data_IF_542474542972
#
_entry.id   IF_542474542972
#
_cell.length_a   1.000
_cell.length_b   1.000
_cell.length_c   1.000
_cell.angle_alpha   90.00
_cell.angle_beta   90.00
_cell.angle_gamma   90.00
#
_symmetry.space_group_name_H-M   'P 1'
#
loop_
_entity.id
_entity.type
_entity.pdbx_description
1 polymer ?
#
# COMPACT_ATOMS: atom_id res chain seq x y z
N UNK A 1 51.15 15.85 17.66
CA UNK A 1 50.98 15.38 18.71
C UNK A 1 49.65 14.95 18.89
N UNK A 2 49.40 13.62 18.90
CA UNK A 2 47.68 13.89 19.15
C UNK A 2 47.32 13.54 20.21
N UNK A 3 46.05 13.74 20.21
CA UNK A 3 45.30 13.63 21.59
C UNK A 3 45.35 12.19 22.42
N UNK A 4 45.39 11.38 21.66
CA UNK A 4 45.14 9.85 22.25
C UNK A 4 46.74 9.82 23.17
N UNK A 5 47.84 10.81 22.98
CA UNK A 5 48.89 10.89 23.90
C UNK A 5 48.74 11.25 25.11
N UNK A 6 47.67 12.00 25.30
CA UNK A 6 47.82 12.82 26.82
C UNK A 6 46.63 12.08 27.59
N UNK A 7 46.23 10.80 27.00
CA UNK A 7 45.55 10.28 28.09
C UNK A 7 45.90 9.05 28.89
N UNK A 8 47.28 8.76 28.84
CA UNK A 8 47.85 7.44 29.40
C UNK A 8 48.47 7.62 30.53
N UNK A 9 49.28 9.11 30.65
CA UNK A 9 49.76 9.65 32.09
C UNK A 9 48.77 10.17 33.08
N UNK A 10 47.57 10.57 32.46
CA UNK A 10 46.83 11.16 34.01
C UNK A 10 46.45 9.80 34.66
N UNK A 11 45.92 8.41 33.87
CA UNK A 11 45.20 7.15 34.21
C UNK A 11 45.92 6.78 35.31
N UNK A 12 47.66 6.94 35.78
CA UNK A 12 48.60 5.95 36.40
C UNK A 12 48.57 6.75 37.61
N UNK A 13 47.93 7.78 38.02
CA UNK A 13 47.92 8.44 39.51
C UNK A 13 46.32 8.08 40.05
N UNK A 14 45.24 7.65 39.65
CA UNK A 14 43.98 7.79 39.89
C UNK A 14 43.99 6.72 40.56
N UNK A 15 43.28 6.65 41.78
CA UNK A 15 42.71 5.11 42.62
C UNK A 15 41.84 4.42 41.84
N UNK A 16 41.79 3.48 41.80
CA UNK A 16 40.93 2.20 41.22
C UNK A 16 39.61 2.55 41.15
N UNK A 17 39.07 2.87 42.55
CA UNK A 17 38.01 3.14 43.48
C UNK A 17 37.11 4.38 42.87
N UNK A 18 38.06 5.44 42.52
CA UNK A 18 37.78 6.43 42.22
C UNK A 18 37.52 6.93 40.45
N UNK A 19 38.21 6.05 39.88
CA UNK A 19 37.73 5.84 38.68
C UNK A 19 36.39 4.79 37.92
N UNK A 20 36.42 3.71 39.14
CA UNK A 20 34.78 3.48 39.02
C UNK A 20 33.61 4.08 39.74
N UNK A 21 34.16 5.23 40.60
CA UNK A 21 32.97 6.24 40.84
C UNK A 21 32.87 7.17 39.88
N UNK A 22 33.75 7.71 39.16
CA UNK A 22 34.11 8.60 38.08
C UNK A 22 33.38 7.98 36.86
N UNK A 23 33.47 6.81 36.70
CA UNK A 23 32.21 6.17 35.49
C UNK A 23 30.64 5.71 35.87
N UNK A 24 30.60 5.66 36.85
CA UNK A 24 29.62 5.31 37.68
C UNK A 24 28.77 6.43 37.48
N UNK A 25 29.06 7.82 37.70
CA UNK A 25 28.57 9.01 37.69
C UNK A 25 28.50 9.92 36.38
N UNK A 26 29.12 9.21 35.24
CA UNK A 26 28.91 9.26 33.93
C UNK A 26 28.24 8.60 33.62
N UNK A 27 27.92 7.46 33.90
CA UNK A 27 26.52 6.22 33.33
C UNK A 27 25.56 7.06 33.94
N UNK A 28 25.42 7.92 35.52
CA UNK A 28 24.34 7.76 35.90
C UNK A 28 23.80 9.09 35.46
N UNK A 29 24.92 10.39 34.66
CA UNK A 29 24.15 11.42 34.46
C UNK A 29 23.99 11.64 33.08
N UNK A 30 24.22 10.37 32.33
CA UNK A 30 23.33 10.25 30.51
C UNK A 30 21.72 9.61 30.76
N UNK A 31 20.84 10.27 31.43
CA UNK A 31 19.23 10.29 31.57
C UNK A 31 19.32 11.49 30.08
N UNK A 32 19.60 10.93 28.91
CA UNK A 32 19.15 11.64 27.89
C UNK A 32 17.54 11.43 27.74
N UNK A 33 16.81 12.42 28.71
CA UNK A 33 15.15 12.40 28.55
C UNK A 33 15.19 12.49 27.02
N UNK A 34 15.34 11.64 26.01
CA UNK A 34 14.18 12.14 24.68
C UNK A 34 13.07 12.59 24.83
N UNK A 35 12.98 14.32 24.81
CA UNK A 35 11.70 14.73 25.04
C UNK A 35 11.56 14.40 23.94
N UNK A 36 10.60 13.79 23.94
CA UNK A 36 9.04 13.46 22.70
C UNK A 36 8.65 14.47 22.77
N UNK A 37 9.64 15.24 21.81
CA UNK A 37 9.10 16.48 21.18
C UNK A 37 7.27 16.08 20.38
N UNK A 38 6.12 16.27 21.20
CA UNK A 38 5.11 16.14 20.61
C UNK A 38 5.31 17.16 19.28
N UNK A 39 4.74 16.29 18.14
CA UNK A 39 4.70 16.91 16.94
C UNK A 39 3.74 18.50 17.11
N UNK A 40 4.42 19.56 16.56
CA UNK A 40 3.64 20.80 16.49
C UNK A 40 2.88 21.14 15.75
N UNK A 41 1.64 21.59 15.96
CA UNK A 41 0.21 21.86 15.13
C UNK A 41 0.58 22.03 13.69
N UNK A 42 0.40 21.95 12.67
CA UNK A 42 1.04 22.98 11.13
C UNK A 42 0.51 23.84 11.18
N UNK A 43 1.39 24.85 10.82
CA UNK A 43 0.54 25.95 10.58
C UNK A 43 -0.93 26.51 9.58
N UNK A 44 -0.49 25.28 8.63
CA UNK A 44 -1.70 25.47 7.62
C UNK A 44 -3.31 25.41 8.33
N UNK A 45 -2.75 24.52 9.39
CA UNK A 45 -4.41 23.75 9.84
C UNK A 45 -4.63 25.09 11.01
N UNK A 46 -3.45 25.71 11.21
CA UNK A 46 -4.08 27.22 12.06
C UNK A 46 -4.90 28.36 11.39
N UNK A 47 -4.51 28.51 10.26
CA UNK A 47 -4.93 29.09 8.62
C UNK A 47 -6.50 28.40 9.09
N UNK A 48 -6.53 27.37 8.82
CA UNK A 48 -7.77 26.29 8.51
C UNK A 48 -8.84 26.62 9.83
N UNK A 49 -8.26 26.80 10.86
CA UNK A 49 -9.02 27.50 12.17
C UNK A 49 -9.53 28.18 11.77
N UNK A 50 -8.47 29.25 11.61
CA UNK A 50 -8.94 30.83 11.37
C UNK A 50 -10.30 31.12 10.43
N UNK A 51 -10.10 30.33 9.12
CA UNK A 51 -10.96 30.20 7.91
C UNK A 51 -12.18 30.09 8.76
N UNK A 52 -12.01 28.73 8.90
CA UNK A 52 -13.44 27.88 9.51
C UNK A 52 -14.64 29.12 10.43
N UNK A 53 -13.68 29.35 11.27
CA UNK A 53 -13.98 30.48 12.50
C UNK A 53 -14.93 31.60 11.34
N UNK A 54 -14.16 32.41 11.07
CA UNK A 54 -14.67 33.63 9.82
C UNK A 54 -15.45 33.25 8.90
N UNK A 55 -16.09 31.62 8.89
CA UNK A 55 -17.08 31.51 7.60
C UNK A 55 -16.62 31.34 5.97
N UNK A 56 -14.97 31.03 5.88
CA UNK A 56 -14.85 31.44 4.58
C UNK A 56 -14.02 29.96 4.14
N UNK A 57 -14.38 28.83 5.03
CA UNK A 57 -14.21 27.48 4.59
C UNK A 57 -15.44 26.79 5.19
N UNK A 58 -15.67 25.60 4.58
CA UNK A 58 -17.09 24.95 5.27
C UNK A 58 -16.31 23.56 6.10
N UNK A 59 -17.43 23.24 7.28
CA UNK A 59 -17.01 22.57 7.67
C UNK A 59 -16.13 20.92 7.60
N UNK A 60 -16.63 20.62 6.23
CA UNK A 60 -16.14 19.54 5.37
C UNK A 60 -14.40 20.06 5.40
N UNK A 61 -14.03 21.02 5.22
CA UNK A 61 -12.67 21.56 5.13
C UNK A 61 -11.70 21.36 6.35
N UNK A 62 -12.27 22.04 7.46
CA UNK A 62 -11.84 22.05 8.68
C UNK A 62 -11.74 20.92 9.30
N UNK A 63 -12.63 19.57 9.40
CA UNK A 63 -12.88 18.30 9.41
C UNK A 63 -11.30 17.51 8.98
N UNK A 64 -11.38 17.93 7.40
CA UNK A 64 -10.16 16.87 7.13
C UNK A 64 -8.55 17.70 7.49
N UNK A 65 -8.77 18.78 8.16
CA UNK A 65 -7.55 19.34 9.13
C UNK A 65 -7.08 18.03 10.10
N UNK A 66 -8.76 18.11 11.28
CA UNK A 66 -8.73 17.27 12.26
C UNK A 66 -8.42 16.23 11.91
N UNK A 67 -9.01 15.78 10.70
CA UNK A 67 -8.32 13.77 10.23
C UNK A 67 -6.94 13.48 9.77
N UNK A 68 -5.91 14.70 9.70
CA UNK A 68 -5.07 14.81 9.01
C UNK A 68 -4.49 14.92 10.06
N UNK A 69 -4.57 15.63 11.28
CA UNK A 69 -3.88 15.30 12.76
C UNK A 69 -4.45 14.23 13.48
N UNK A 70 -5.17 13.61 13.38
CA UNK A 70 -5.25 12.32 13.85
C UNK A 70 -4.42 11.33 12.81
N UNK A 71 -4.24 11.33 12.03
CA UNK A 71 -3.67 10.02 10.90
C UNK A 71 -1.95 10.56 10.93
N UNK A 72 -1.98 11.77 11.45
CA UNK A 72 -0.61 11.94 11.84
C UNK A 72 -0.36 11.47 13.20
N UNK A 73 -1.00 11.35 13.67
CA UNK A 73 -0.75 10.98 15.12
C UNK A 73 -0.46 12.45 16.41
N UNK A 74 -0.43 13.30 15.71
CA UNK A 74 -0.75 14.86 16.15
C UNK A 74 -1.54 14.87 17.53
N UNK A 75 -2.67 14.27 16.84
CA UNK A 75 -4.13 14.02 17.88
C UNK A 75 -4.51 12.46 17.71
N UNK A 76 -4.64 12.10 19.13
CA UNK A 76 -4.63 11.26 19.68
C UNK A 76 -6.23 11.21 19.91
N UNK A 77 -7.05 10.23 19.31
CA UNK A 77 -8.62 9.89 19.56
C UNK A 77 -8.90 9.47 21.30
N UNK A 78 -9.19 9.60 22.18
CA UNK A 78 -9.65 8.33 23.21
C UNK A 78 -10.98 7.67 22.97
N UNK A 79 -10.12 6.55 22.98
CA UNK A 79 -11.15 5.07 22.81
C UNK A 79 -12.60 5.68 24.03
N UNK A 80 -13.55 5.96 23.21
CA UNK A 80 -14.88 6.30 24.12
C UNK A 80 -15.91 5.88 23.60
N UNK A 81 -17.19 5.07 24.40
CA UNK A 81 -18.08 5.27 23.40
C UNK A 81 -18.88 5.91 22.63
N UNK A 82 -19.10 5.94 21.61
CA UNK A 82 -20.20 7.31 20.89
C UNK A 82 -21.49 7.44 21.09
N UNK A 83 -22.16 8.16 21.53
CA UNK A 83 -23.53 8.57 21.74
C UNK A 83 -23.83 8.68 20.23
N UNK A 84 -25.24 8.43 20.25
CA UNK A 84 -25.97 8.47 19.30
C UNK A 84 -25.67 9.61 18.14
N UNK A 85 -25.78 9.32 16.86
CA UNK A 85 -25.36 10.27 15.70
C UNK A 85 -26.65 11.51 15.52
N UNK A 86 -26.58 12.54 16.06
CA UNK A 86 -27.29 13.62 15.32
C UNK A 86 -26.67 14.65 14.47
N UNK A 87 -27.29 14.36 12.90
CA UNK A 87 -26.39 14.62 11.61
C UNK A 87 -26.69 16.08 11.96
N UNK A 88 -26.83 17.18 12.92
CA UNK A 88 -26.69 18.62 12.66
C UNK A 88 -25.66 19.09 12.60
N UNK A 89 -24.78 20.33 11.60
CA UNK A 89 -23.56 20.35 11.56
C UNK A 89 -22.91 20.84 12.48
N UNK A 90 -21.69 20.94 12.61
CA UNK A 90 -20.89 21.77 13.83
C UNK A 90 -21.13 22.96 14.22
N UNK A 91 -21.55 22.83 15.45
CA UNK A 91 -22.35 23.70 16.38
C UNK A 91 -21.70 24.78 16.39
N UNK A 92 -22.66 26.17 15.64
CA UNK A 92 -21.72 27.54 15.37
C UNK A 92 -20.53 28.10 16.45
N UNK A 93 -21.25 27.81 17.66
CA UNK A 93 -20.15 28.08 19.47
C UNK A 93 -18.96 27.41 19.52
N UNK A 94 -19.10 25.93 18.60
CA UNK A 94 -17.74 25.27 18.18
C UNK A 94 -16.34 26.01 17.71
N UNK A 95 -16.63 27.01 16.69
CA UNK A 95 -15.85 28.03 15.59
C UNK A 95 -15.26 28.83 16.86
N UNK A 96 -15.97 29.69 17.66
CA UNK A 96 -14.80 30.13 18.86
C UNK A 96 -13.88 29.47 19.33
N UNK A 97 -14.01 28.38 19.41
CA UNK A 97 -12.50 27.69 19.75
C UNK A 97 -11.43 27.78 19.21
N UNK A 98 -11.98 27.01 17.63
CA UNK A 98 -11.38 27.75 16.35
C UNK A 98 -10.94 29.03 15.89
N UNK A 99 -11.36 29.78 16.49
CA UNK A 99 -11.40 31.76 17.02
C UNK A 99 -9.75 31.44 17.44
N UNK A 100 -10.13 31.73 19.04
CA UNK A 100 -9.91 31.73 19.96
C UNK A 100 -7.91 31.22 19.66
N UNK A 101 -7.81 29.91 19.53
CA UNK A 101 -7.16 29.49 19.19
C UNK A 101 -6.19 30.18 17.83
N UNK A 102 -6.76 30.14 16.69
CA UNK A 102 -5.83 31.37 15.80
C UNK A 102 -5.52 32.45 15.88
N UNK A 103 -5.78 33.36 17.14
CA UNK A 103 -5.87 34.53 17.50
C UNK A 103 -4.24 33.92 18.14
N UNK A 104 -4.31 32.88 19.19
CA UNK A 104 -3.19 32.83 20.39
C UNK A 104 -4.22 33.11 21.48
N UNK A 105 -5.19 32.98 21.76
CA UNK A 105 -5.71 33.30 22.66
C UNK A 105 -6.14 32.33 23.92
N UNK A 106 -6.08 30.64 22.85
CA UNK A 106 -5.36 29.45 23.63
C UNK A 106 -4.55 28.83 22.90
N UNK A 107 -3.62 28.17 23.93
CA UNK A 107 -2.89 27.25 23.13
C UNK A 107 -2.70 26.08 22.37
N UNK A 108 -2.21 25.11 21.30
CA UNK A 108 -2.28 24.17 20.70
C UNK A 108 -2.84 23.00 22.12
N UNK A 109 -2.47 22.75 22.91
CA UNK A 109 -2.92 21.73 23.91
C UNK A 109 -4.56 21.80 24.62
N UNK A 110 -4.63 22.89 24.67
CA UNK A 110 -5.93 23.44 25.08
C UNK A 110 -6.86 23.33 23.93
N UNK A 111 -6.71 23.56 22.42
CA UNK A 111 -7.17 23.31 21.54
C UNK A 111 -7.56 22.29 20.78
N UNK A 112 -6.67 21.12 21.08
CA UNK A 112 -6.46 19.67 20.94
C UNK A 112 -7.37 19.08 21.63
N UNK A 113 -7.51 19.56 23.15
CA UNK A 113 -8.44 18.82 24.09
C UNK A 113 -9.67 18.69 24.03
N UNK A 114 -9.91 20.59 23.30
CA UNK A 114 -11.39 20.66 22.80
C UNK A 114 -11.55 19.80 21.71
N UNK A 115 -10.84 19.86 20.78
CA UNK A 115 -11.42 19.26 19.64
C UNK A 115 -11.44 17.32 19.92
N UNK A 116 -10.59 16.91 20.71
CA UNK A 116 -10.09 15.18 21.09
C UNK A 116 -12.00 15.40 21.86
N UNK A 117 -12.25 15.83 22.77
CA UNK A 117 -13.32 16.17 23.28
C UNK A 117 -14.98 15.84 22.21
N UNK A 118 -15.09 16.85 21.27
CA UNK A 118 -15.48 16.77 20.25
C UNK A 118 -16.00 16.21 19.31
N UNK A 119 -15.17 15.11 19.29
CA UNK A 119 -14.83 14.40 18.10
C UNK A 119 -15.17 13.22 19.06
N UNK A 120 -14.81 12.83 20.18
CA UNK A 120 -15.29 11.41 21.50
C UNK A 120 -16.18 11.79 21.66
N UNK A 121 -17.38 12.70 21.48
CA UNK A 121 -18.80 13.25 21.66
C UNK A 121 -19.70 13.07 20.72
N UNK A 122 -19.18 12.34 19.37
CA UNK A 122 -19.46 12.60 17.76
C UNK A 122 -20.51 14.06 17.48
N UNK A 123 -19.63 15.11 18.33
CA UNK A 123 -20.28 16.85 17.57
C UNK A 123 -19.30 16.91 16.68
N UNK A 124 -18.25 16.63 16.39
CA UNK A 124 -17.36 16.74 15.18
C UNK A 124 -17.13 15.32 14.67
N UNK A 125 -17.72 14.92 13.61
CA UNK A 125 -17.31 13.76 12.41
C UNK A 125 -16.46 14.37 11.94
N UNK A 126 -15.09 13.10 11.54
CA UNK A 126 -14.34 12.53 11.02
C UNK A 126 -14.30 11.94 10.01
N UNK A 127 -14.06 11.42 9.39
CA UNK A 127 -13.59 10.04 8.45
C UNK A 127 -12.24 10.00 8.94
N UNK A 128 -12.18 9.10 9.71
CA UNK A 128 -10.90 8.78 10.52
C UNK A 128 -10.55 7.33 9.30
N UNK A 129 -9.58 7.65 8.39
CA UNK A 129 -8.98 6.38 8.19
C UNK A 129 -8.30 5.72 9.29
N UNK A 130 -8.61 4.08 9.27
CA UNK A 130 -8.09 3.15 10.68
C UNK A 130 -6.82 2.60 10.15
N UNK A 131 -5.88 2.72 10.06
CA UNK A 131 -5.08 1.68 9.82
C UNK A 131 -4.61 1.03 11.29
N UNK A 132 -4.23 -0.64 10.95
CA UNK A 132 -3.98 -1.61 12.38
C UNK A 132 -2.46 -0.99 12.79
N UNK A 133 -2.34 -0.22 13.79
CA UNK A 133 -0.70 -0.53 14.35
C UNK A 133 0.20 -1.26 14.83
N UNK A 134 -0.97 -2.74 15.12
CA UNK A 134 -0.21 -3.39 15.46
C UNK A 134 0.49 -4.20 14.81
N UNK A 135 0.09 -4.05 13.04
CA UNK A 135 0.87 -4.69 12.24
C UNK A 135 2.43 -4.56 12.01
N UNK A 136 2.48 -2.78 12.61
CA UNK A 136 3.65 -2.55 12.69
C UNK A 136 5.03 -3.05 13.95
N UNK A 137 4.11 -4.00 14.72
CA UNK A 137 5.41 -5.41 15.15
C UNK A 137 5.62 -6.11 15.12
N UNK A 138 5.54 -6.38 13.40
CA UNK A 138 5.32 -7.34 12.29
C UNK A 138 6.31 -7.26 11.51
N UNK A 139 6.37 -6.08 11.55
CA UNK A 139 7.21 -5.16 10.21
C UNK A 139 8.61 -5.93 10.09
N UNK A 140 9.38 -6.36 9.46
CA UNK A 140 10.76 -7.39 9.34
C UNK A 140 11.65 -5.85 8.95
N UNK A 141 12.59 -5.51 9.91
CA UNK A 141 13.30 -3.96 10.06
C UNK A 141 12.85 -2.57 10.07
N UNK A 142 11.81 -2.45 10.75
CA UNK A 142 11.12 -1.05 10.43
C UNK A 142 12.13 0.15 10.30
N UNK A 143 13.12 -0.29 11.23
CA UNK A 143 14.33 0.95 11.11
C UNK A 143 14.24 1.45 9.87
N UNK A 144 14.10 0.42 8.41
CA UNK A 144 14.71 0.88 7.34
C UNK A 144 13.55 1.97 6.47
N UNK A 145 12.45 2.24 7.30
CA UNK A 145 11.61 2.64 6.98
C UNK A 145 11.15 4.03 7.40
N UNK A 146 10.69 4.97 6.74
CA UNK A 146 10.88 6.38 6.76
C UNK A 146 9.51 6.58 6.63
N UNK A 147 8.64 7.05 7.67
CA UNK A 147 7.32 7.18 8.13
C UNK A 147 6.96 8.70 7.76
N UNK A 148 6.22 8.28 6.54
CA UNK A 148 5.84 10.23 5.83
C UNK A 148 4.38 10.16 6.35
N UNK A 149 3.56 9.18 6.56
CA UNK A 149 2.29 9.35 6.51
C UNK A 149 1.71 8.09 7.47
N UNK A 150 1.17 7.92 8.63
CA UNK A 150 1.15 6.75 9.75
C UNK A 150 0.05 5.75 9.16
N UNK A 151 -0.90 6.96 8.68
CA UNK A 151 -2.32 5.99 7.92
C UNK A 151 -2.44 7.20 6.61
N UNK A 152 -2.42 6.66 5.73
CA UNK A 152 -2.51 6.92 4.21
C UNK A 152 -3.87 5.87 3.79
N UNK A 153 -4.75 6.74 2.55
CA UNK A 153 -5.66 5.94 1.76
C UNK A 153 -5.58 6.13 0.44
N UNK A 154 -5.71 5.47 -0.37
CA UNK A 154 -4.92 5.22 -2.03
C UNK A 154 -5.94 4.51 -2.21
N UNK A 155 -6.07 4.90 -4.20
CA UNK A 155 -7.01 4.01 -4.97
C UNK A 155 -6.37 4.00 -5.94
N UNK A 156 -6.27 2.88 -6.74
CA UNK A 156 -5.48 2.51 -7.89
C UNK A 156 -5.80 0.86 -8.65
N UNK A 157 -5.40 0.49 -9.35
CA UNK A 157 -5.26 -0.85 -9.77
C UNK A 157 -4.10 -1.52 -10.07
N UNK A 158 -4.24 -2.90 -8.88
CA UNK A 158 -3.15 -3.60 -8.78
C UNK A 158 -2.75 -4.00 -10.46
N UNK A 159 -1.45 -3.82 -10.46
CA UNK A 159 -0.27 -4.48 -11.78
C UNK A 159 0.25 -5.54 -11.38
N UNK A 160 0.53 -5.82 -10.09
CA UNK A 160 1.63 -7.18 -10.11
C UNK A 160 1.77 -7.56 -8.84
N UNK A 161 1.77 -9.01 -8.18
CA UNK A 161 1.35 -9.59 -7.22
C UNK A 161 2.76 -10.29 -7.08
N UNK A 162 3.67 -10.38 -5.96
CA UNK A 162 4.76 -11.25 -6.11
C UNK A 162 5.06 -11.42 -4.06
N UNK A 163 5.38 -12.60 -3.93
CA UNK A 163 5.77 -13.26 -2.96
C UNK A 163 7.59 -12.77 -2.61
N UNK A 164 7.53 -12.36 -1.41
CA UNK A 164 8.99 -12.34 -1.12
C UNK A 164 9.45 -13.37 -0.07
N UNK A 165 10.66 -13.23 0.27
CA UNK A 165 11.45 -14.37 0.88
C UNK A 165 11.39 -14.50 2.30
N UNK A 166 10.78 -12.78 2.67
CA UNK A 166 10.59 -12.77 4.05
C UNK A 166 9.39 -13.09 4.49
N UNK A 167 8.19 -13.26 3.57
CA UNK A 167 6.85 -13.84 3.53
C UNK A 167 5.46 -12.89 3.19
N UNK A 168 6.42 -11.55 2.81
CA UNK A 168 5.60 -10.67 2.32
C UNK A 168 5.14 -10.89 1.10
N UNK A 169 3.82 -10.00 0.29
CA UNK A 169 3.83 -10.20 -0.69
C UNK A 169 4.25 -8.44 -1.01
N UNK A 170 4.91 -8.40 -2.18
CA UNK A 170 5.16 -7.01 -2.84
C UNK A 170 4.43 -6.89 -3.93
N UNK A 171 3.41 -5.74 -3.74
CA UNK A 171 2.26 -5.63 -4.73
C UNK A 171 2.49 -4.33 -5.71
N UNK A 172 2.59 -4.11 -6.85
CA UNK A 172 2.54 -2.74 -7.33
C UNK A 172 1.16 -2.73 -7.88
N UNK A 173 0.71 -1.54 -7.54
CA UNK A 173 -0.92 -0.76 -7.77
C UNK A 173 -0.33 0.78 -8.44
N UNK A 174 -1.07 0.63 -9.26
CA UNK A 174 -1.01 1.67 -10.18
C UNK A 174 -1.81 3.40 -9.58
N UNK A 175 -1.15 3.44 -9.17
CA UNK A 175 -2.21 5.09 -8.53
C UNK A 175 -3.07 5.66 -9.57
N UNK A 176 -4.28 6.25 -8.93
CA UNK A 176 -4.65 7.14 -9.41
C UNK A 176 -4.28 8.69 -9.57
N UNK A 177 -5.00 9.02 -10.46
CA UNK A 177 -3.83 10.50 -10.71
C UNK A 177 -4.01 11.53 -9.43
N UNK A 178 -5.13 11.29 -8.85
CA UNK A 178 -4.71 12.34 -7.79
C UNK A 178 -3.89 12.38 -6.56
N UNK A 179 -3.11 10.87 -6.66
CA UNK A 179 -2.06 10.56 -5.66
C UNK A 179 -0.75 10.37 -6.57
N UNK A 180 -0.75 10.94 -7.76
CA UNK A 180 0.90 10.94 -8.33
C UNK A 180 1.77 11.50 -7.49
N UNK A 181 1.81 12.33 -6.85
CA UNK A 181 2.79 13.09 -5.67
C UNK A 181 3.05 12.18 -4.60
N UNK A 182 2.59 11.09 -4.30
CA UNK A 182 3.06 10.00 -3.75
C UNK A 182 4.22 9.04 -4.72
N UNK A 183 4.35 9.24 -5.72
CA UNK A 183 5.28 8.21 -6.38
C UNK A 183 6.59 8.98 -6.70
N UNK A 184 7.42 8.37 -6.29
CA UNK A 184 9.07 9.05 -6.71
C UNK A 184 9.82 8.69 -7.53
N UNK A 185 11.16 9.12 -7.98
CA UNK A 185 11.90 8.27 -9.11
C UNK A 185 12.37 7.20 -8.75
N UNK A 186 12.28 6.78 -7.16
CA UNK A 186 13.02 5.10 -7.34
C UNK A 186 11.81 3.99 -8.17
N UNK A 187 10.11 4.79 -7.44
CA UNK A 187 9.36 3.92 -7.88
C UNK A 187 9.02 4.19 -9.74
N UNK A 188 9.75 5.29 -10.29
CA UNK A 188 9.47 5.04 -11.86
C UNK A 188 10.62 4.23 -12.26
N UNK A 189 11.84 4.06 -11.70
CA UNK A 189 12.62 3.94 -12.50
C UNK A 189 13.26 2.29 -11.79
N UNK A 190 12.33 1.75 -10.91
CA UNK A 190 12.44 -0.02 -10.36
C UNK A 190 10.93 -0.54 -9.88
N UNK A 191 9.49 0.55 -10.02
CA UNK A 191 8.65 -0.36 -10.05
C UNK A 191 7.73 0.23 -11.25
N UNK A 192 7.91 0.53 -11.88
CA UNK A 192 7.62 1.15 -13.22
C UNK A 192 6.40 2.22 -12.75
N UNK A 193 6.84 2.79 -11.88
CA UNK A 193 5.87 3.95 -11.79
C UNK A 193 4.65 3.77 -10.61
N UNK A 194 4.72 2.51 -10.47
CA UNK A 194 3.71 1.84 -9.38
C UNK A 194 4.25 2.27 -8.10
N UNK A 195 2.92 2.53 -6.65
CA UNK A 195 4.03 2.50 -5.36
C UNK A 195 3.48 0.97 -4.91
N UNK A 196 4.46 0.94 -4.31
CA UNK A 196 4.65 -0.58 -3.45
C UNK A 196 3.46 -0.83 -2.05
N UNK A 197 2.97 -1.61 -2.37
CA UNK A 197 2.11 -2.36 -1.39
C UNK A 197 2.80 -2.93 -0.67
N UNK A 198 2.78 -3.48 0.56
CA UNK A 198 3.80 -4.48 1.37
C UNK A 198 2.33 -5.14 2.38
N UNK A 199 2.11 -6.37 1.85
CA UNK A 199 1.10 -7.14 2.83
C UNK A 199 2.22 -8.02 3.75
N UNK A 200 2.34 -7.55 5.49
CA UNK A 200 3.56 -8.52 5.64
C UNK A 200 2.91 -9.98 5.69
N UNK A 201 3.86 -10.61 6.10
CA UNK A 201 3.81 -12.41 6.92
C UNK A 201 2.78 -13.29 6.24
N UNK A 202 2.46 -13.08 5.01
CA UNK A 202 1.19 -13.89 4.47
C UNK A 202 1.76 -15.23 3.62
N UNK A 203 2.95 -15.68 3.71
CA UNK A 203 3.73 -16.44 2.56
C UNK A 203 4.59 -17.48 3.57
N UNK A 204 4.84 -18.52 3.55
CA UNK A 204 5.76 -18.99 3.90
C UNK A 204 7.25 -18.78 4.02
N UNK A 205 7.89 -18.37 5.42
CA UNK A 205 9.24 -17.39 5.57
C UNK A 205 10.75 -18.11 4.68
N UNK A 206 11.18 -18.21 3.95
CA UNK A 206 12.28 -18.51 3.50
C UNK A 206 13.18 -17.96 4.11
N UNK A 207 13.50 -16.61 4.43
CA UNK A 207 14.60 -15.87 5.08
C UNK A 207 14.27 -16.14 6.47
N UNK A 208 15.55 -16.68 7.12
CA UNK A 208 15.56 -16.91 8.68
C UNK A 208 15.80 -15.96 9.60
N UNK A 209 16.15 -14.89 9.28
CA UNK A 209 15.85 -13.65 10.71
C UNK A 209 14.61 -13.11 9.93
N UNK A 210 13.56 -13.33 9.21
CA UNK A 210 12.65 -12.58 8.82
C UNK A 210 11.04 -13.55 10.00
N UNK A 211 11.47 -14.37 10.59
CA UNK A 211 11.15 -15.97 10.91
C UNK A 211 10.30 -15.22 12.62
N UNK A 212 11.05 -14.31 13.49
CA UNK A 212 10.60 -13.56 14.42
C UNK A 212 9.74 -12.59 14.47
N UNK A 213 9.90 -11.79 13.47
CA UNK A 213 8.78 -10.44 13.16
C UNK A 213 7.34 -11.14 12.74
N UNK A 214 7.13 -12.28 12.06
CA UNK A 214 5.80 -12.85 11.24
C UNK A 214 5.23 -13.68 12.48
N UNK A 215 5.78 -13.83 14.01
CA UNK A 215 5.43 -14.89 14.78
C UNK A 215 3.90 -14.12 15.69
N UNK A 216 2.77 -14.98 15.22
CA UNK A 216 2.01 -14.70 16.15
C UNK A 216 0.65 -13.60 15.25
N UNK A 217 1.10 -13.51 14.26
CA UNK A 217 0.11 -12.97 12.83
C UNK A 217 -0.31 -13.69 12.49
N UNK A 218 -2.19 -13.54 12.64
CA UNK A 218 -2.84 -14.64 11.89
C UNK A 218 -4.13 -13.86 11.15
N UNK A 219 -3.96 -12.20 10.63
CA UNK A 219 -4.91 -11.77 9.90
C UNK A 219 -3.98 -11.73 8.82
N UNK A 220 -4.41 -12.28 7.86
CA UNK A 220 -4.41 -12.89 6.85
C UNK A 220 -5.11 -11.40 5.57
N UNK A 221 -4.34 -10.32 4.86
CA UNK A 221 -4.72 -9.62 4.15
C UNK A 221 -4.98 -10.42 3.08
N UNK A 222 -6.50 -10.69 2.68
CA UNK A 222 -7.06 -10.92 1.04
C UNK A 222 -6.33 -10.04 -0.38
N UNK A 223 -5.63 -10.47 -1.04
CA UNK A 223 -5.29 -9.69 -2.20
C UNK A 223 -5.99 -9.88 -3.36
N UNK A 224 -6.77 -8.72 -3.35
CA UNK A 224 -7.59 -9.03 -5.16
C UNK A 224 -6.31 -9.46 -6.21
N UNK A 225 -7.19 -10.28 -7.46
CA UNK A 225 -6.23 -10.27 -8.29
C UNK A 225 -5.80 -8.97 -9.50
N UNK A 226 -4.95 -8.89 -10.23
CA UNK A 226 -3.94 -8.25 -11.09
C UNK A 226 -5.18 -7.72 -11.91
N UNK A 227 -5.49 -6.54 -12.19
CA UNK A 227 -6.08 -5.92 -12.70
C UNK A 227 -7.60 -5.21 -12.14
N UNK A 228 -7.61 -5.60 -11.21
CA UNK A 228 -8.48 -5.24 -9.88
C UNK A 228 -8.49 -3.64 -9.60
N UNK A 229 -9.24 -3.11 -9.49
CA UNK A 229 -9.38 -1.52 -8.65
C UNK A 229 -9.81 -1.17 -7.01
N UNK A 230 -9.14 -0.97 -6.55
CA UNK A 230 -8.90 -1.00 -5.02
C UNK A 230 -8.65 0.05 -4.18
N UNK A 231 -9.52 0.46 -2.86
CA UNK A 231 -8.80 0.95 -2.15
C UNK A 231 -7.85 0.83 -1.07
N UNK A 232 -6.99 1.20 -0.98
CA UNK A 232 -5.79 0.84 -0.29
C UNK A 232 -5.89 1.74 1.45
N UNK A 233 -5.45 0.63 2.25
CA UNK A 233 -5.61 1.80 3.20
C UNK A 233 -4.17 1.27 3.62
N UNK A 234 -2.77 1.53 4.69
CA UNK A 234 -2.02 1.52 5.28
C UNK A 234 -1.11 2.81 5.50
N UNK A 235 0.17 2.57 6.15
CA UNK A 235 1.14 3.56 6.40
C UNK A 235 1.83 3.79 5.44
N UNK A 236 2.20 5.12 4.75
CA UNK A 236 3.03 5.65 3.86
C UNK A 236 4.45 5.65 4.61
N UNK A 237 5.56 5.47 3.37
CA UNK A 237 6.35 5.34 3.98
C UNK A 237 7.54 5.58 2.64
N UNK A 238 9.02 5.84 3.07
CA UNK A 238 9.97 5.52 1.90
C UNK A 238 10.80 4.02 2.61
N UNK A 239 11.40 3.30 1.92
CA UNK A 239 12.34 2.37 2.08
C UNK A 239 13.85 2.89 1.61
N UNK A 240 14.19 3.34 2.48
CA UNK A 240 15.72 3.37 3.05
C UNK A 240 16.59 2.66 2.31
N UNK A 241 16.54 1.38 2.36
CA UNK A 241 17.36 0.58 1.75
C UNK A 241 17.00 -0.26 0.27
N UNK A 242 16.19 0.41 0.01
CA UNK A 242 15.63 0.19 -1.44
C UNK A 242 15.85 0.99 -2.17
N UNK A 243 16.63 2.14 -2.62
CA UNK A 243 16.43 3.26 -2.80
C UNK A 243 15.86 4.39 -2.44
N UNK A 244 14.94 4.31 -1.71
CA UNK A 244 14.12 5.11 -0.96
C UNK A 244 12.66 5.25 -1.89
N UNK A 245 12.43 4.09 -2.52
CA UNK A 245 10.90 3.96 -3.23
C UNK A 245 10.06 4.10 -2.21
N UNK A 246 8.80 4.46 -2.37
CA UNK A 246 7.56 5.08 -1.57
C UNK A 246 6.59 3.36 -1.55
N UNK A 247 6.04 3.39 -0.32
CA UNK A 247 5.30 2.21 0.00
C UNK A 247 4.57 2.64 0.73
N UNK A 248 3.09 2.02 0.81
CA UNK A 248 2.18 1.28 1.79
C UNK A 248 2.76 0.40 2.68
N UNK A 249 3.48 0.59 3.62
CA UNK A 249 4.24 -0.24 4.37
C UNK A 249 3.91 -0.19 5.81
N UNK A 250 3.26 -0.70 7.06
CA UNK A 250 2.15 -2.20 6.49
C UNK A 250 1.36 -1.98 6.15
N UNK A 251 0.29 -2.94 4.81
CA UNK A 251 -1.31 -2.18 4.25
C UNK A 251 -1.53 -2.77 5.51
N UNK A 252 -2.75 -2.07 6.10
CA UNK A 252 -3.74 -2.47 6.49
C UNK A 252 -5.09 -2.89 6.37
N UNK A 253 -5.14 -2.89 5.24
CA UNK A 253 -6.89 -3.36 4.67
C UNK A 253 -6.69 -3.00 2.96
N UNK A 254 -6.86 -4.13 1.69
CA UNK A 254 -7.41 -3.76 0.58
C UNK A 254 -8.79 -4.08 0.15
N UNK A 255 -9.52 -3.12 -0.01
CA UNK A 255 -11.03 -3.11 -0.49
C UNK A 255 -11.52 -3.11 -1.78
N UNK A 256 -11.87 -4.03 -2.44
CA UNK A 256 -12.69 -3.88 -4.02
C UNK A 256 -13.27 -2.89 -4.26
N UNK A 257 -13.25 -1.89 -5.01
CA UNK A 257 -14.25 -1.06 -5.68
C UNK A 257 -14.69 -1.49 -6.27
N UNK A 258 -15.94 -1.86 -6.73
CA UNK A 258 -16.97 -1.99 -7.95
C UNK A 258 -17.47 -1.14 -8.36
N UNK A 259 -17.65 -0.81 -10.09
CA UNK A 259 -17.69 0.17 -10.70
C UNK A 259 -19.24 1.18 -10.61
N UNK A 260 -19.96 0.70 -9.46
CA UNK A 260 -20.88 1.53 -9.26
C UNK A 260 -20.76 2.13 -7.52
N UNK A 261 -19.16 2.59 -7.22
CA UNK A 261 -19.21 2.99 -6.20
C UNK A 261 -19.66 2.15 -5.17
N UNK A 262 -19.78 0.80 -5.16
CA UNK A 262 -20.02 0.01 -3.54
C UNK A 262 -18.94 -0.15 -3.13
N UNK A 263 -18.41 -0.15 -2.03
CA UNK A 263 -17.06 -0.80 -1.37
C UNK A 263 -17.71 -2.01 -0.42
N UNK A 264 -16.97 -3.64 -0.70
CA UNK A 264 -17.15 -4.36 -0.52
C UNK A 264 -16.29 -4.93 0.71
N UNK A 265 -16.51 -5.32 1.76
CA UNK A 265 -15.31 -5.48 2.70
C UNK A 265 -15.64 -7.30 2.88
N UNK A 266 -14.35 -8.03 2.40
CA UNK A 266 -14.53 -9.66 2.67
C UNK A 266 -14.73 -9.30 4.04
N UNK A 267 -15.59 -9.75 4.93
CA UNK A 267 -15.56 -10.46 6.25
C UNK A 267 -15.99 -11.59 6.33
N UNK A 268 -15.19 -12.52 7.04
CA UNK A 268 -15.38 -13.42 7.42
C UNK A 268 -16.51 -13.58 8.33
N UNK A 269 -17.70 -14.32 7.89
CA UNK A 269 -18.39 -15.01 8.65
C UNK A 269 -18.05 -16.44 8.58
N UNK A 270 -17.72 -16.87 10.11
CA UNK A 270 -17.40 -18.15 10.60
C UNK A 270 -19.10 -18.98 11.31
N UNK A 271 -19.58 -19.67 10.14
CA UNK A 271 -21.12 -20.48 10.63
C UNK A 271 -20.60 -21.94 10.41
N UNK A 272 -20.63 -22.20 11.06
CA UNK A 272 -20.43 -23.91 11.86
C UNK A 272 -22.18 -24.06 11.16
N UNK A 273 -21.97 -24.90 10.33
CA UNK A 273 -23.02 -26.05 9.88
C UNK A 273 -22.91 -27.35 10.27
N UNK A 274 -23.99 -27.79 11.14
CA UNK A 274 -23.80 -29.47 11.21
C UNK A 274 -23.92 -30.31 10.01
N UNK A 275 -23.54 -31.41 9.93
CA UNK A 275 -23.86 -33.03 9.36
C UNK A 275 -25.63 -32.99 9.29
N UNK A 276 -25.79 -33.31 7.65
CA UNK A 276 -26.33 -34.61 7.23
C UNK A 276 -26.54 -34.53 5.74
N UNK A 277 -26.32 -35.83 5.45
CA UNK A 277 -25.61 -36.39 4.29
C UNK A 277 -26.56 -36.45 3.42
N UNK A 278 -25.99 -36.57 1.66
CA UNK A 278 -26.51 -37.23 0.43
C UNK A 278 -27.38 -36.78 -0.51
N UNK A 279 -26.67 -36.48 -1.61
CA UNK A 279 -26.30 -37.15 -2.92
C UNK A 279 -25.98 -36.34 -3.94
N UNK A 280 -25.01 -36.73 -4.57
CA UNK A 280 -24.10 -36.19 -5.21
C UNK A 280 -25.02 -35.84 -6.94
N UNK A 281 -24.83 -35.06 -7.71
CA UNK A 281 -24.21 -35.81 -8.97
C UNK A 281 -23.85 -34.80 -9.84
N UNK A 282 -22.29 -34.23 -10.05
CA UNK A 282 -21.44 -33.60 -10.53
C UNK A 282 -21.82 -33.07 -11.66
N UNK A 283 -21.94 -31.30 -12.19
CA UNK A 283 -20.83 -30.54 -13.14
C UNK A 283 -19.70 -29.81 -12.80
N UNK A 284 -18.70 -30.01 -12.25
CA UNK A 284 -17.74 -28.44 -11.79
C UNK A 284 -17.08 -28.38 -13.40
N UNK A 285 -17.74 -27.77 -14.02
CA UNK A 285 -16.66 -26.93 -15.22
C UNK A 285 -15.46 -26.47 -15.09
N UNK A 286 -14.45 -26.73 -15.16
CA UNK A 286 -13.05 -26.28 -15.11
C UNK A 286 -13.32 -24.66 -15.49
N UNK A 287 -12.45 -23.27 -15.16
CA UNK A 287 -12.17 -22.93 -15.61
C UNK A 287 -10.99 -22.67 -16.19
N UNK A 288 -10.48 -21.94 -16.96
CA UNK A 288 -8.74 -21.71 -17.62
C UNK A 288 -8.71 -20.17 -17.27
N UNK A 289 -7.54 -20.39 -16.59
CA UNK A 289 -6.53 -18.93 -16.32
C UNK A 289 -5.31 -19.25 -17.63
N UNK A 290 -4.61 -18.07 -17.69
CA UNK A 290 -4.10 -17.72 -18.45
C UNK A 290 -2.76 -16.72 -17.94
N UNK A 291 -1.81 -17.31 -18.22
CA UNK A 291 -0.27 -16.43 -17.76
C UNK A 291 1.00 -16.06 -18.84
N UNK A 292 1.61 -15.33 -18.68
CA UNK A 292 2.37 -14.40 -19.70
C UNK A 292 3.81 -14.14 -19.35
N UNK A 293 4.83 -14.22 -19.98
CA UNK A 293 6.58 -13.82 -19.61
C UNK A 293 6.39 -12.33 -20.08
N UNK A 294 6.36 -11.53 -18.68
CA UNK A 294 6.81 -10.06 -19.08
C UNK A 294 8.77 -9.78 -19.91
N UNK A 295 8.72 -8.42 -20.64
CA UNK A 295 9.63 -7.98 -21.03
C UNK A 295 9.40 -6.32 -20.47
N UNK A 296 10.48 -5.07 -20.08
CA UNK A 296 10.05 -3.89 -19.93
C UNK A 296 9.84 -3.11 -20.65
N UNK A 297 9.87 -3.34 -21.98
CA UNK A 297 9.43 -2.65 -23.06
C UNK A 297 9.58 -2.83 -24.46
N UNK A 298 9.28 -3.06 -25.97
CA UNK A 298 9.72 -3.35 -27.14
C UNK A 298 9.92 -2.11 -28.28
N UNK A 299 11.29 -1.95 -28.81
CA UNK A 299 11.62 -1.20 -29.52
C UNK A 299 11.13 -1.43 -30.85
N UNK A 300 10.49 -0.62 -31.37
CA UNK A 300 9.65 -0.54 -32.98
C UNK A 300 10.59 -1.46 -33.62
N UNK A 301 10.87 -2.28 -34.80
CA UNK A 301 11.37 -3.13 -35.43
C UNK A 301 11.97 -4.22 -34.91
N UNK A 302 11.85 -4.76 -33.35
CA UNK A 302 12.31 -5.55 -32.67
C UNK A 302 11.16 -6.84 -32.82
N UNK A 303 11.61 -8.19 -32.73
CA UNK A 303 10.75 -9.11 -33.00
C UNK A 303 10.29 -9.55 -31.28
N UNK A 304 9.09 -9.31 -31.43
CA UNK A 304 8.16 -9.56 -30.07
C UNK A 304 8.02 -11.31 -30.02
N UNK A 305 8.15 -11.57 -28.71
CA UNK A 305 7.97 -13.28 -28.70
C UNK A 305 6.86 -13.04 -27.09
N UNK A 306 5.86 -14.12 -27.36
CA UNK A 306 4.57 -14.16 -26.33
C UNK A 306 4.69 -15.53 -26.26
N UNK A 307 4.08 -16.05 -24.57
CA UNK A 307 4.02 -17.64 -24.17
C UNK A 307 2.39 -17.61 -23.66
N UNK A 308 1.64 -17.82 -23.92
CA UNK A 308 0.40 -17.93 -23.49
C UNK A 308 0.24 -19.27 -22.59
N UNK A 309 0.38 -19.24 -21.14
CA UNK A 309 0.07 -20.23 -20.65
C UNK A 309 -1.34 -21.01 -19.96
N UNK A 310 -1.91 -21.97 -20.56
CA UNK A 310 -3.13 -22.29 -20.15
C UNK A 310 -3.08 -23.59 -18.71
N UNK A 311 -3.91 -23.05 -17.45
CA UNK A 311 -4.33 -23.83 -16.85
C UNK A 311 -5.51 -23.79 -16.39
N UNK A 312 -6.02 -25.14 -15.58
CA UNK A 312 -7.55 -25.27 -14.64
C UNK A 312 -7.45 -24.30 -13.05
N UNK A 313 -6.35 -23.89 -12.96
CA UNK A 313 -5.98 -23.09 -11.79
C UNK A 313 -5.12 -23.84 -10.82
N UNK A 314 -4.84 -25.10 -11.64
CA UNK A 314 -3.76 -26.14 -10.56
C UNK A 314 -2.84 -26.67 -11.47
N UNK A 315 -3.44 -27.24 -12.51
CA UNK A 315 -2.37 -27.59 -13.99
C UNK A 315 -2.03 -27.42 -14.84
N UNK A 316 -1.43 -27.71 -15.92
CA UNK A 316 -1.67 -26.98 -17.10
C UNK A 316 -2.90 -27.95 -17.62
N UNK A 317 -2.73 -27.31 -18.93
CA UNK A 317 -4.10 -27.54 -19.72
C UNK A 317 -3.54 -27.84 -21.18
N UNK A 318 -3.63 -28.79 -21.78
CA UNK A 318 -2.74 -29.13 -23.17
C UNK A 318 -4.04 -29.26 -24.20
N UNK A 319 -3.77 -28.63 -25.34
CA UNK A 319 -4.46 -29.04 -26.72
C UNK A 319 -5.90 -28.39 -25.86
N UNK A 320 -5.64 -26.90 -26.00
CA UNK A 320 -7.03 -25.91 -25.31
C UNK A 320 -6.48 -25.00 -26.80
N UNK A 321 -7.75 -24.65 -27.89
CA UNK A 321 -7.41 -23.61 -28.89
C UNK A 321 -7.10 -22.25 -28.03
N UNK A 322 -6.54 -21.08 -28.41
CA UNK A 322 -6.04 -20.34 -28.05
C UNK A 322 -5.85 -19.55 -29.68
N UNK A 323 -6.68 -17.92 -29.42
CA UNK A 323 -6.71 -17.14 -30.46
C UNK A 323 -6.23 -15.72 -29.60
N UNK A 324 -5.05 -14.87 -30.38
CA UNK A 324 -4.44 -13.51 -29.76
C UNK A 324 -4.69 -12.82 -30.83
N UNK A 325 -5.52 -12.08 -30.42
CA UNK A 325 -5.55 -10.57 -31.34
C UNK A 325 -4.67 -9.18 -30.86
N UNK A 326 -3.85 -8.73 -31.45
CA UNK A 326 -2.78 -7.25 -31.44
C UNK A 326 -3.61 -6.73 -31.64
N UNK A 327 -3.85 -5.31 -30.85
CA UNK A 327 -4.05 -4.11 -31.50
C UNK A 327 -3.08 -3.03 -31.56
N UNK A 328 -2.18 -2.36 -32.26
CA UNK A 328 -1.27 -1.52 -31.97
C UNK A 328 -1.76 0.12 -31.25
N UNK A 329 -0.84 0.59 -31.31
CA UNK A 329 -1.03 1.73 -30.58
C UNK A 329 -1.69 2.87 -31.41
N UNK A 330 -2.03 2.62 -32.67
CA UNK A 330 -2.86 3.59 -33.88
C UNK A 330 -3.96 2.99 -33.99
N UNK A 331 -4.67 1.83 -33.25
CA UNK A 331 -5.92 1.58 -33.84
C UNK A 331 -6.22 0.97 -34.56
N UNK A 332 -5.67 0.96 -35.44
CA UNK A 332 -6.27 0.66 -37.61
C UNK A 332 -5.01 -0.33 -37.66
N UNK A 333 -4.15 -1.00 -36.91
CA UNK A 333 -3.37 -1.90 -37.00
C UNK A 333 -3.07 -3.25 -36.45
N UNK A 334 -3.81 -4.29 -36.91
CA UNK A 334 -3.92 -5.59 -35.60
C UNK A 334 -3.06 -6.87 -36.51
N UNK A 335 -2.73 -7.46 -35.61
CA UNK A 335 -2.22 -8.97 -35.40
C UNK A 335 -3.09 -9.88 -34.91
N UNK A 336 -3.29 -11.38 -35.49
CA UNK A 336 -4.22 -12.48 -35.45
C UNK A 336 -2.99 -13.14 -35.19
N UNK A 337 -3.07 -14.21 -34.25
CA UNK A 337 -2.26 -15.72 -34.00
C UNK A 337 -3.57 -17.20 -33.40
N UNK A 338 -3.29 -17.88 -33.91
CA UNK A 338 -4.13 -18.83 -33.34
C UNK A 338 -4.00 -20.03 -33.30
N UNK A 339 -3.89 -20.98 -32.43
CA UNK A 339 -2.78 -22.21 -32.03
C UNK A 339 -3.82 -23.14 -30.77
N UNK A 340 -3.04 -24.21 -31.02
CA UNK A 340 -3.51 -24.81 -29.46
C UNK A 340 -2.20 -25.12 -28.20
N UNK A 341 -2.34 -25.10 -27.09
CA UNK A 341 -1.38 -25.63 -26.22
C UNK A 341 -0.71 -26.77 -26.40
N UNK A 342 0.69 -26.72 -25.75
CA UNK A 342 1.57 -28.02 -25.90
C UNK A 342 0.87 -28.75 -24.49
N UNK A 343 1.90 -29.66 -24.44
CA UNK A 343 1.71 -30.88 -22.93
C UNK A 343 1.72 -29.82 -21.38
N UNK A 344 2.67 -28.84 -21.90
CA UNK A 344 2.76 -28.06 -20.33
C UNK A 344 1.74 -26.81 -20.41
N UNK A 345 0.88 -26.75 -21.30
CA UNK A 345 -0.45 -25.45 -21.25
C UNK A 345 0.19 -24.55 -22.33
N UNK A 346 1.25 -24.22 -22.97
CA UNK A 346 1.99 -23.51 -23.81
C UNK A 346 1.64 -22.98 -25.16
N UNK A 347 0.82 -22.04 -25.31
CA UNK A 347 1.22 -21.55 -26.71
C UNK A 347 2.03 -20.28 -27.02
N UNK A 348 3.28 -20.64 -27.39
CA UNK A 348 4.01 -20.05 -28.07
C UNK A 348 3.66 -19.37 -29.25
N UNK A 349 4.14 -17.68 -29.42
CA UNK A 349 3.81 -16.86 -30.84
C UNK A 349 5.13 -15.74 -30.59
N UNK A 350 5.49 -15.69 -31.83
CA UNK A 350 6.22 -14.13 -32.60
C UNK A 350 6.27 -13.40 -33.58
N UNK A 351 6.22 -12.20 -33.40
CA UNK A 351 5.88 -11.42 -34.66
C UNK A 351 7.51 -10.32 -34.88
N UNK A 352 7.14 -9.63 -35.72
CA UNK A 352 8.15 -8.05 -35.98
C UNK A 352 7.21 -7.18 -35.45
N UNK A 353 7.31 -6.19 -34.94
CA UNK A 353 6.58 -5.01 -34.35
C UNK A 353 7.53 -4.24 -35.86
N UNK A 354 6.23 -3.27 -36.59
CA UNK A 354 6.79 -2.31 -37.49
C UNK A 354 8.21 -1.57 -37.45
N UNK A 355 8.94 -1.20 -38.14
CA UNK A 355 9.78 -0.04 -37.45
C UNK A 355 9.65 1.35 -37.95
N UNK A 356 8.23 1.54 -38.36
CA UNK A 356 7.71 2.64 -39.00
C UNK A 356 5.97 2.98 -37.34
N UNK A 357 5.74 1.92 -36.78
CA UNK A 357 5.03 2.00 -36.06
C UNK A 357 5.14 2.77 -35.33
N UNK A 358 3.51 3.49 -34.72
CA UNK A 358 2.96 4.40 -33.83
C UNK A 358 4.16 3.90 -32.34
N UNK A 359 4.84 4.79 -31.56
CA UNK A 359 4.98 3.90 -30.62
C UNK A 359 3.81 4.18 -29.50
N UNK A 360 3.33 3.55 -28.29
CA UNK A 360 2.42 3.85 -27.59
C UNK A 360 1.90 2.68 -27.12
N UNK A 361 1.02 2.54 -26.44
CA UNK A 361 0.27 1.45 -25.70
C UNK A 361 0.08 0.59 -26.80
N UNK A 362 0.25 -0.81 -26.69
CA UNK A 362 -0.09 -1.92 -27.34
C UNK A 362 -1.54 -2.62 -26.77
N UNK A 363 -2.46 -3.28 -27.06
CA UNK A 363 -3.18 -4.45 -26.34
C UNK A 363 -3.53 -5.39 -26.90
N UNK A 364 -3.44 -6.47 -26.53
CA UNK A 364 -4.01 -7.89 -26.75
C UNK A 364 -4.85 -8.63 -26.23
N UNK A 365 -5.41 -9.01 -26.81
CA UNK A 365 -6.89 -9.95 -26.40
C UNK A 365 -6.48 -11.32 -26.88
N UNK A 366 -6.54 -11.73 -25.79
CA UNK A 366 -6.40 -13.78 -26.00
C UNK A 366 -7.82 -14.16 -25.47
N UNK A 367 -8.53 -15.16 -26.47
CA UNK A 367 -9.37 -16.28 -25.90
C UNK A 367 -8.88 -17.56 -25.89
N UNK A 368 -9.39 -18.18 -24.94
CA UNK A 368 -8.60 -19.74 -24.93
C UNK A 368 -10.23 -20.73 -24.89
N UNK A 369 -10.43 -21.65 -25.27
CA UNK A 369 -11.62 -22.52 -25.69
C UNK A 369 -10.89 -23.68 -25.92
N UNK A 370 -12.03 -24.73 -24.71
CA UNK A 370 -11.35 -26.16 -24.74
C UNK A 370 -12.74 -26.90 -23.93
N UNK A 371 -13.54 -27.98 -24.87
CA UNK A 371 -14.09 -28.93 -24.72
C UNK A 371 -14.04 -29.27 -23.05
N UNK A 372 -15.56 -29.42 -22.69
CA UNK A 372 -15.40 -29.34 -21.12
C UNK A 372 -15.24 -28.43 -19.73
N UNK A 373 -14.45 -27.11 -20.23
CA UNK A 373 -14.48 -26.40 -19.85
C UNK A 373 -14.78 -25.01 -20.47
N UNK A 374 -15.31 -23.86 -19.13
CA UNK A 374 -15.60 -22.73 -19.64
C UNK A 374 -14.50 -21.60 -20.34
N UNK A 375 -14.89 -21.50 -21.38
CA UNK A 375 -13.76 -20.40 -22.25
C UNK A 375 -13.33 -19.18 -21.31
N UNK A 376 -12.31 -18.76 -21.72
CA UNK A 376 -11.45 -18.37 -20.98
C UNK A 376 -10.99 -16.36 -21.95
N UNK A 377 -11.01 -15.81 -21.25
CA UNK A 377 -10.47 -14.42 -21.96
C UNK A 377 -9.75 -13.34 -20.97
N UNK A 378 -8.67 -13.20 -22.10
CA UNK A 378 -7.99 -11.83 -20.65
C UNK A 378 -7.11 -10.86 -22.27
N UNK A 379 -7.51 -9.89 -21.48
CA UNK A 379 -6.78 -8.30 -21.95
C UNK A 379 -5.16 -8.51 -21.56
N UNK A 380 -4.61 -7.74 -22.47
CA UNK A 380 -3.37 -7.29 -21.48
C UNK A 380 -2.96 -6.10 -22.65
N UNK A 381 -1.62 -5.19 -21.97
CA UNK A 381 -1.05 -4.07 -22.74
C UNK A 381 0.35 -4.39 -22.31
N UNK A 382 0.98 -3.90 -23.60
CA UNK A 382 2.72 -3.45 -23.37
C UNK A 382 2.56 -2.48 -24.06
N UNK A 383 4.44 -1.75 -24.05
CA UNK A 383 4.31 -0.36 -24.42
C UNK A 383 5.57 -0.42 -25.60
N UNK A 384 5.32 -0.18 -26.88
CA UNK A 384 6.33 -0.13 -27.81
C UNK A 384 6.43 1.23 -27.76
N UNK A 385 7.91 1.67 -27.74
CA UNK A 385 8.91 3.00 -27.54
C UNK A 385 9.96 2.78 -28.61
N UNK A 386 10.05 4.07 -29.47
CA UNK A 386 11.09 4.20 -30.34
C UNK A 386 12.34 3.27 -30.47
N UNK A 387 12.71 3.49 -31.61
CA UNK A 387 13.98 2.60 -31.89
C UNK A 387 15.02 3.51 -31.76
N UNK A 388 16.25 2.98 -30.82
CA UNK A 388 17.57 3.78 -30.55
C UNK A 388 18.00 4.16 -31.68
#
# INVERSE_FOLDING_TARGET
MNLLELDCKLARKLNPSLIFVLSLVILASLSASAIAQTPSIPVWIKNNAKWWSEGQIQDSDFTKGIQYLINQGIMKIPKTKPLSSQSHGIPSWIKNNAKWWSEGQIDDSEFVKGIQYLVSNGVIVVETVQCDPILWEHVYRPQRLNIIELCAQVTGTIENIRAEKDGDYHVRLALDPQYKDMINQANVEQQHGDIVLETICQNPIEQADAVESCQGISDIINIPRVGTYVKVTGSYVLDLEHSSWAEIHPVSSIEVILQNGTTVSASNTGATVQNNPASKQNSTSGTLHIDLAEQDYIARGSIQSMTVEITDGTNPVSDTTVSVHVIYASGDTTKDFTGTTDSDGAFELSWKIGGNSKPGTFEVDIDASKDGFSPAHQTFWFEVVPAS
#
